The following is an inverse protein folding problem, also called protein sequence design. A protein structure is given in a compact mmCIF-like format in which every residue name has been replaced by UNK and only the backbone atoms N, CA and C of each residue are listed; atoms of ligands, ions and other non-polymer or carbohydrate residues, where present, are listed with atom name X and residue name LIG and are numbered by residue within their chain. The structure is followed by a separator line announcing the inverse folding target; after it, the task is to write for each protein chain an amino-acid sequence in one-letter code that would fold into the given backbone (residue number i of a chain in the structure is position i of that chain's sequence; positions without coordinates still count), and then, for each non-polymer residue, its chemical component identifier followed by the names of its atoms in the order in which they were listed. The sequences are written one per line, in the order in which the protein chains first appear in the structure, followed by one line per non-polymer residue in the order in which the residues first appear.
data_IF_613739464693
#
_entry.id   IF_613739464693
#
_cell.length_a   1.000
_cell.length_b   1.000
_cell.length_c   1.000
_cell.angle_alpha   90.00
_cell.angle_beta   90.00
_cell.angle_gamma   90.00
#
_symmetry.space_group_name_H-M   'P 1'
#
loop_
_entity.id
_entity.type
_entity.pdbx_description
1 polymer ?
#
# COMPACT_ATOMS: atom_id res chain seq x y z
N UNK A 1 -12.79 -4.02 16.45
CA UNK A 1 -11.41 -4.21 15.72
C UNK A 1 -11.91 -2.87 14.78
N UNK A 2 -10.58 -1.87 14.60
CA UNK A 2 -11.48 -0.91 13.38
C UNK A 2 -10.99 -1.12 12.30
N UNK A 3 -11.88 -0.63 11.20
CA UNK A 3 -11.54 -1.09 9.63
C UNK A 3 -11.32 -0.06 8.79
N UNK A 4 -10.07 0.21 8.08
CA UNK A 4 -10.32 1.46 7.43
C UNK A 4 -10.84 0.61 5.76
N UNK A 5 -11.54 1.99 5.23
CA UNK A 5 -11.98 1.89 4.11
C UNK A 5 -11.82 2.79 2.81
N UNK A 6 -10.77 2.70 1.80
CA UNK A 6 -10.75 3.70 0.91
C UNK A 6 -10.25 3.60 0.12
N UNK A 7 -10.95 3.88 -1.10
CA UNK A 7 -10.11 3.66 -2.91
C UNK A 7 -10.04 2.22 -3.37
N UNK A 8 -11.24 1.59 -2.93
CA UNK A 8 -10.95 -0.28 -3.06
C UNK A 8 -9.80 -0.68 -1.81
N UNK A 9 -9.47 -0.15 -1.52
CA UNK A 9 -8.56 -0.75 -0.25
C UNK A 9 -9.67 -0.79 1.29
N UNK A 10 -9.45 -2.00 1.77
CA UNK A 10 -9.76 -2.12 3.24
C UNK A 10 -8.96 -2.69 3.75
N UNK A 11 -8.58 -2.40 5.31
CA UNK A 11 -7.53 -2.82 6.04
C UNK A 11 -8.13 -3.16 7.59
N UNK A 12 -9.00 -3.97 7.98
CA UNK A 12 -9.05 -4.49 9.07
C UNK A 12 -7.34 -4.21 10.58
N UNK A 13 -8.09 -3.37 11.35
CA UNK A 13 -6.56 -3.09 12.19
C UNK A 13 -6.59 -4.04 12.99
N UNK A 14 -5.42 -4.70 13.33
CA UNK A 14 -5.14 -5.14 14.30
C UNK A 14 -5.14 -4.34 16.17
N UNK A 15 -5.37 -5.16 17.05
CA UNK A 15 -5.04 -4.34 18.48
C UNK A 15 -3.89 -3.88 18.46
N UNK A 16 -4.01 -2.49 18.84
CA UNK A 16 -2.71 -1.75 18.87
C UNK A 16 -1.65 -0.66 17.92
N UNK A 17 -2.64 -0.96 16.46
CA UNK A 17 -2.88 -0.42 15.38
C UNK A 17 -3.43 0.90 14.80
N UNK A 18 -2.71 1.90 14.31
CA UNK A 18 -3.81 2.65 13.91
C UNK A 18 -2.90 3.03 12.10
N UNK A 19 -3.87 3.69 11.52
CA UNK A 19 -3.47 3.63 10.06
C UNK A 19 -4.14 4.83 9.60
N UNK A 20 -3.62 5.06 8.02
CA UNK A 20 -4.53 6.00 7.40
C UNK A 20 -4.83 5.39 5.46
N UNK A 21 -5.25 5.86 4.93
CA UNK A 21 -5.59 5.81 3.44
C UNK A 21 -5.65 7.16 2.72
N UNK A 22 -4.87 7.47 1.73
CA UNK A 22 -4.76 8.94 1.28
C UNK A 22 -4.81 8.76 0.18
N UNK A 23 -4.72 9.67 -1.21
CA UNK A 23 -3.89 10.03 -2.31
C UNK A 23 -3.41 11.69 -1.81
N UNK A 24 -2.28 11.74 -2.54
CA UNK A 24 -1.51 12.55 -2.52
C UNK A 24 -2.30 13.91 -3.52
N UNK A 25 -1.44 14.97 -2.92
CA UNK A 25 -2.31 15.93 -3.76
C UNK A 25 -1.26 16.29 -4.78
N UNK A 26 -1.78 16.14 -5.91
CA UNK A 26 -1.57 16.36 -7.85
C UNK A 26 -0.28 17.34 -7.48
N UNK A 27 0.90 16.86 -8.10
CA UNK A 27 1.61 17.83 -8.66
C UNK A 27 2.63 17.46 -9.67
N UNK A 28 2.32 18.84 -10.63
CA UNK A 28 2.45 18.26 -11.74
C UNK A 28 1.56 17.53 -12.60
N UNK A 29 1.70 16.64 -13.45
CA UNK A 29 1.27 16.19 -14.48
C UNK A 29 1.15 14.70 -14.25
N UNK A 30 1.98 15.00 -12.78
CA UNK A 30 1.61 13.09 -12.37
C UNK A 30 0.25 12.88 -11.87
N UNK A 31 -0.72 11.81 -12.22
CA UNK A 31 -1.60 11.16 -11.46
C UNK A 31 -1.44 10.81 -9.98
N UNK A 32 -1.57 11.55 -8.89
CA UNK A 32 -1.21 10.30 -7.82
C UNK A 32 -2.15 9.55 -7.54
N UNK A 33 -1.52 8.27 -7.12
CA UNK A 33 -2.54 7.12 -6.29
C UNK A 33 -2.64 6.78 -5.41
N UNK A 34 -3.52 5.60 -4.54
CA UNK A 34 -3.03 5.55 -3.39
C UNK A 34 -2.22 5.19 -2.65
N UNK A 35 -2.22 5.82 -0.88
CA UNK A 35 -1.45 5.28 -0.78
C UNK A 35 -1.93 4.86 1.11
N UNK A 36 -1.64 3.24 1.34
CA UNK A 36 -1.72 3.19 2.89
C UNK A 36 -1.00 2.90 3.56
N UNK A 37 -0.83 3.70 4.91
CA UNK A 37 0.08 3.71 5.95
C UNK A 37 -0.28 2.76 7.29
N UNK A 38 0.17 2.07 7.91
CA UNK A 38 -0.45 1.05 9.02
C UNK A 38 1.12 1.30 9.93
N UNK A 39 0.83 2.08 11.35
CA UNK A 39 1.60 1.33 12.57
C UNK A 39 0.99 1.31 13.64
N UNK A 40 2.14 0.20 14.37
CA UNK A 40 1.44 -0.11 15.76
C UNK A 40 2.19 1.08 16.78
N UNK A 41 1.97 2.40 16.82
CA UNK A 41 2.81 3.64 17.08
C UNK A 41 1.79 4.91 16.54
N UNK A 42 1.95 5.62 17.15
CA UNK A 42 1.52 7.06 16.54
C UNK A 42 1.84 7.27 15.46
N UNK A 43 1.48 7.99 14.25
CA UNK A 43 1.89 8.56 13.08
C UNK A 43 2.20 9.93 13.27
N UNK A 44 2.46 10.25 12.65
CA UNK A 44 3.24 11.62 12.76
C UNK A 44 2.31 12.33 11.66
N UNK A 45 1.66 13.53 11.82
CA UNK A 45 0.74 14.19 11.02
C UNK A 45 1.22 14.41 9.61
N UNK A 46 2.86 14.29 9.42
CA UNK A 46 3.43 15.03 8.16
C UNK A 46 3.03 13.90 7.55
N UNK A 47 2.41 13.86 6.06
CA UNK A 47 2.29 12.63 5.55
C UNK A 47 3.36 12.46 4.35
N UNK A 48 4.66 11.71 4.30
CA UNK A 48 5.42 11.43 3.02
C UNK A 48 5.23 9.79 2.62
N UNK A 49 5.08 9.52 2.07
CA UNK A 49 4.71 8.46 0.97
C UNK A 49 5.32 7.05 1.61
N UNK A 50 6.23 6.86 1.80
CA UNK A 50 6.79 5.63 2.68
C UNK A 50 7.58 6.44 4.31
N UNK A 51 6.20 7.44 4.53
CA UNK A 51 6.37 7.47 5.82
C UNK A 51 7.48 8.29 6.98
N UNK A 52 8.42 9.28 5.84
CA UNK A 52 9.19 10.46 6.31
C UNK A 52 9.41 10.19 7.62
N UNK A 53 9.67 10.57 7.86
CA UNK A 53 9.55 10.73 10.11
C UNK A 53 9.20 9.78 10.56
N UNK A 54 8.10 8.64 10.07
CA UNK A 54 7.62 7.67 11.09
C UNK A 54 8.72 6.67 11.20
N UNK A 55 9.72 6.38 10.41
CA UNK A 55 10.64 5.51 10.86
C UNK A 55 11.71 6.10 11.86
N UNK A 56 11.66 7.17 12.28
CA UNK A 56 12.52 7.95 13.19
C UNK A 56 11.94 7.69 14.26
N UNK A 57 10.56 7.77 14.70
CA UNK A 57 9.85 7.65 15.58
C UNK A 57 9.48 6.63 16.51
N UNK A 58 9.95 5.30 15.90
CA UNK A 58 9.89 3.74 16.02
C UNK A 58 10.82 3.46 17.07
N UNK A 59 9.66 3.50 18.11
CA UNK A 59 10.79 1.86 19.18
C UNK A 59 11.23 0.59 19.01
N UNK A 60 11.84 -0.14 19.58
CA UNK A 60 12.09 -1.46 19.41
C UNK A 60 11.43 -2.55 18.83
N UNK A 61 9.89 -1.90 19.11
CA UNK A 61 8.45 -2.93 18.80
C UNK A 61 7.80 -2.12 17.93
N UNK A 62 8.53 -1.21 17.34
CA UNK A 62 7.39 -0.38 16.13
C UNK A 62 7.66 -1.42 14.84
N UNK A 63 6.51 -1.16 14.58
CA UNK A 63 6.17 -1.73 13.37
C UNK A 63 5.43 -0.68 12.21
N UNK A 64 5.90 -0.63 10.73
CA UNK A 64 5.43 0.56 10.11
C UNK A 64 5.64 -0.01 8.77
N UNK A 65 3.80 -0.15 8.09
CA UNK A 65 3.56 -0.89 6.83
C UNK A 65 3.08 -0.18 6.05
N UNK A 66 3.28 0.01 4.76
CA UNK A 66 3.32 0.96 3.62
C UNK A 66 2.43 0.33 1.96
N UNK A 67 1.24 0.32 1.68
CA UNK A 67 1.27 -0.21 0.71
C UNK A 67 0.76 1.24 -0.46
N UNK A 68 1.54 1.59 -1.37
CA UNK A 68 2.17 2.09 -2.18
C UNK A 68 1.57 1.84 -3.49
N UNK A 69 0.53 2.47 -4.20
CA UNK A 69 -0.07 2.21 -5.55
C UNK A 69 0.74 2.76 -6.87
N UNK A 70 1.49 2.36 -8.29
CA UNK A 70 1.41 2.75 -9.09
C UNK A 70 0.51 3.01 -10.13
N UNK A 71 1.06 4.26 -10.93
CA UNK A 71 0.04 4.02 -12.32
C UNK A 71 -0.28 2.89 -12.84
N UNK A 72 -1.69 2.53 -13.59
CA UNK A 72 -1.60 1.68 -14.76
C UNK A 72 -0.88 1.36 -15.45
N UNK A 73 -0.31 2.11 -16.22
CA UNK A 73 0.71 1.73 -16.58
C UNK A 73 2.04 1.04 -16.78
N UNK A 74 2.07 0.62 -15.25
CA UNK A 74 3.00 -0.13 -14.33
C UNK A 74 2.71 -1.50 -14.25
N UNK A 75 1.73 -1.96 -14.76
CA UNK A 75 0.85 -3.64 -14.85
C UNK A 75 1.77 -4.10 -16.03
N UNK A 76 2.00 -5.81 -15.79
CA UNK A 76 2.68 -6.25 -16.93
C UNK A 76 3.99 -6.16 -16.76
N UNK A 77 4.38 -4.84 -15.94
CA UNK A 77 5.81 -4.33 -16.25
C UNK A 77 6.29 -5.68 -15.43
N UNK A 78 7.77 -6.39 -15.32
CA UNK A 78 8.79 -7.65 -15.04
C UNK A 78 8.94 -7.14 -13.34
N UNK A 79 8.78 -5.95 -13.19
CA UNK A 79 8.81 -5.21 -11.40
C UNK A 79 7.57 -5.79 -10.68
N UNK A 80 6.51 -6.26 -11.16
CA UNK A 80 4.88 -5.82 -11.15
C UNK A 80 4.35 -7.26 -11.57
N UNK A 81 5.25 -8.27 -12.37
CA UNK A 81 4.89 -9.82 -12.68
C UNK A 81 4.14 -10.60 -11.46
N UNK A 82 4.57 -10.19 -10.43
CA UNK A 82 4.01 -11.22 -9.20
C UNK A 82 2.49 -10.83 -9.14
N UNK A 83 1.81 -11.68 -9.06
CA UNK A 83 0.41 -12.07 -8.75
C UNK A 83 -0.29 -12.51 -7.62
N UNK A 84 -0.81 -11.07 -6.64
CA UNK A 84 -1.45 -11.31 -5.30
C UNK A 84 -0.02 -10.84 -4.63
N UNK A 85 -0.95 -10.30 -3.22
CA UNK A 85 -0.01 -9.41 -2.28
C UNK A 85 0.54 -10.34 -1.70
N UNK A 86 1.94 -10.59 -1.11
CA UNK A 86 2.12 -11.72 0.11
C UNK A 86 1.57 -11.54 1.28
N UNK A 87 0.63 -12.39 2.24
CA UNK A 87 0.10 -12.73 3.05
C UNK A 87 0.96 -13.04 3.52
N UNK A 88 1.86 -13.63 4.56
CA UNK A 88 2.73 -14.32 5.08
C UNK A 88 4.33 -14.14 4.71
N UNK A 89 4.70 -13.38 5.83
CA UNK A 89 6.04 -13.01 6.05
C UNK A 89 7.05 -14.03 7.14
N UNK A 90 8.35 -13.85 6.79
CA UNK A 90 9.15 -14.62 7.89
C UNK A 90 10.21 -13.86 7.82
N UNK A 91 11.12 -13.55 9.57
CA UNK A 91 11.97 -13.05 10.14
C UNK A 91 12.91 -12.55 8.83
N UNK A 92 13.27 -13.89 8.19
CA UNK A 92 14.73 -13.73 6.92
C UNK A 92 13.92 -12.82 5.72
N UNK A 93 12.59 -12.55 5.46
CA UNK A 93 12.41 -11.67 4.49
C UNK A 93 12.68 -10.45 4.84
N UNK A 94 13.30 -9.82 6.44
CA UNK A 94 13.75 -8.82 7.00
C UNK A 94 14.74 -8.31 6.87
N UNK A 95 15.32 -7.55 5.80
CA UNK A 95 16.61 -7.26 6.38
C UNK A 95 17.42 -5.47 6.36
N UNK A 96 18.12 -5.52 7.21
CA UNK A 96 18.65 -4.08 7.52
C UNK A 96 19.20 -3.28 6.28
N UNK A 97 19.15 -3.90 5.10
CA UNK A 97 20.04 -3.60 3.88
C UNK A 97 18.81 -3.03 2.74
N UNK A 98 17.28 -3.44 3.34
CA UNK A 98 16.59 -2.18 2.11
C UNK A 98 16.09 -1.43 2.34
N UNK A 99 16.71 -1.01 3.58
CA UNK A 99 16.27 0.47 3.96
C UNK A 99 17.28 1.52 3.60
N UNK A 100 17.03 2.49 2.84
CA UNK A 100 18.10 3.63 2.28
C UNK A 100 18.21 4.61 3.23
N UNK A 101 17.74 4.87 4.53
CA UNK A 101 17.67 5.82 5.64
C UNK A 101 17.69 5.07 6.80
N UNK A 102 17.87 3.85 6.66
CA UNK A 102 17.72 2.81 8.07
C UNK A 102 18.33 3.47 9.12
N UNK A 103 17.43 3.43 10.23
CA UNK A 103 18.49 3.59 11.99
C UNK A 103 19.01 1.89 12.15
N UNK A 104 19.96 2.70 12.63
CA UNK A 104 20.95 1.22 13.27
C UNK A 104 20.00 0.35 14.11
N UNK A 105 19.71 -0.97 13.83
CA UNK A 105 19.18 -1.98 14.67
C UNK A 105 17.61 -2.19 13.91
N UNK A 106 17.37 -1.34 12.79
CA UNK A 106 16.09 -1.39 12.09
C UNK A 106 15.86 -2.78 10.93
N UNK A 107 15.28 -3.11 10.46
CA UNK A 107 15.34 -4.21 9.59
C UNK A 107 13.53 -4.00 8.54
N UNK A 108 14.02 -3.87 7.06
CA UNK A 108 12.84 -3.69 5.95
C UNK A 108 12.75 -4.71 5.01
N UNK A 109 11.30 -4.78 4.72
CA UNK A 109 11.34 -5.62 3.61
C UNK A 109 10.42 -5.21 2.09
N UNK A 110 10.36 -5.29 1.13
CA UNK A 110 10.03 -4.67 -0.27
C UNK A 110 9.56 -5.94 -0.86
N UNK A 111 8.35 -5.51 -1.27
CA UNK A 111 7.35 -6.17 -2.26
C UNK A 111 6.78 -5.53 -3.27
N UNK A 112 7.02 -5.85 -4.38
CA UNK A 112 6.82 -5.35 -5.75
C UNK A 112 5.36 -6.40 -6.52
N UNK A 113 4.05 -5.88 -6.59
CA UNK A 113 3.01 -6.82 -7.55
C UNK A 113 1.81 -6.51 -7.84
N UNK A 114 1.24 -6.85 -8.75
CA UNK A 114 -0.05 -6.73 -9.11
C UNK A 114 -1.36 -7.58 -8.16
N UNK A 115 -2.24 -6.61 -7.26
CA UNK A 115 -3.18 -6.89 -6.85
C UNK A 115 -4.58 -6.98 -7.55
N UNK A 116 -5.39 -7.37 -7.78
CA UNK A 116 -6.63 -7.12 -8.51
C UNK A 116 -6.57 -6.00 -9.86
N UNK A 117 -5.97 -6.41 -10.54
CA UNK A 117 -5.63 -5.88 -11.28
C UNK A 117 -4.62 -4.28 -11.15
N UNK A 118 -4.26 -4.02 -10.32
CA UNK A 118 -3.81 -2.53 -9.80
C UNK A 118 -2.07 -2.89 -9.52
N UNK A 119 -1.19 -2.06 -9.50
CA UNK A 119 0.15 -2.22 -9.07
C UNK A 119 0.81 -1.66 -7.97
N UNK A 120 1.11 -2.44 -6.99
CA UNK A 120 1.63 -1.97 -5.67
C UNK A 120 3.16 -2.05 -5.45
N UNK A 121 3.61 -1.82 -4.75
CA UNK A 121 4.67 -2.29 -3.64
C UNK A 121 4.33 -2.02 -2.06
N UNK A 122 4.33 -3.35 -1.25
CA UNK A 122 4.02 -3.21 0.43
C UNK A 122 5.46 -3.25 0.83
N UNK A 123 5.55 -1.98 1.64
CA UNK A 123 7.14 -1.77 2.12
C UNK A 123 6.76 -2.07 3.83
N UNK A 124 7.70 -3.12 4.27
CA UNK A 124 7.07 -2.51 5.83
C UNK A 124 8.92 -2.64 6.47
N UNK A 125 8.72 -1.36 7.67
CA UNK A 125 10.29 -1.41 8.54
C UNK A 125 9.40 -2.16 9.89
N UNK A 126 10.94 -2.82 10.50
CA UNK A 126 10.91 -3.20 11.60
C UNK A 126 11.92 -2.39 12.70
N UNK A 127 11.28 -1.89 14.02
CA UNK A 127 12.15 -1.03 14.70
C UNK A 127 13.22 -1.91 15.22
N UNK A 128 13.41 -3.26 15.42
CA UNK A 128 14.48 -4.56 15.49
C UNK A 128 14.85 -5.08 15.01
N UNK A 129 15.90 -5.20 14.22
CA UNK A 129 16.16 -6.24 13.62
C UNK A 129 16.35 -7.56 14.35
N UNK A 130 17.03 -7.55 15.29
CA UNK A 130 16.99 -8.55 16.65
C UNK A 130 15.75 -9.42 16.64
N UNK A 131 14.87 -8.48 17.56
CA UNK A 131 13.24 -8.73 17.43
C UNK A 131 12.30 -9.62 16.14
N UNK A 132 12.98 -9.13 14.90
CA UNK A 132 12.08 -9.62 13.90
C UNK A 132 11.38 -10.89 13.72
N UNK A 133 11.63 -12.02 14.61
CA UNK A 133 10.79 -12.95 14.14
C UNK A 133 9.56 -12.90 15.72
N UNK A 134 10.08 -11.91 16.31
CA UNK A 134 8.73 -11.66 17.62
C UNK A 134 7.71 -10.35 16.61
N UNK A 135 8.39 -9.73 15.77
CA UNK A 135 7.31 -8.66 15.36
C UNK A 135 6.50 -9.27 13.64
N UNK A 136 7.21 -10.10 13.42
CA UNK A 136 6.92 -10.66 12.06
C UNK A 136 4.70 -11.32 11.77
N UNK A 137 4.85 -11.57 12.96
CA UNK A 137 2.95 -12.35 13.46
C UNK A 137 2.48 -11.26 13.65
N UNK A 138 2.80 -9.51 13.64
CA UNK A 138 1.66 -8.64 14.17
C UNK A 138 1.61 -8.34 12.66
N UNK A 139 2.59 -8.55 12.23
CA UNK A 139 2.85 -7.58 10.53
C UNK A 139 2.07 -8.73 9.13
N UNK A 140 2.05 -9.74 9.66
CA UNK A 140 1.04 -10.81 8.96
C UNK A 140 -0.26 -10.80 9.78
N UNK A 141 -0.88 -10.19 10.53
CA UNK A 141 -1.88 -10.30 11.26
C UNK A 141 -2.58 -8.91 10.28
N UNK A 142 -1.99 -8.10 10.75
CA UNK A 142 -2.48 -6.92 9.34
C UNK A 142 -2.14 -6.92 7.88
N UNK A 143 -1.72 -7.55 7.37
CA UNK A 143 -1.44 -8.07 5.89
C UNK A 143 -2.52 -9.13 5.34
N UNK A 144 -2.23 -10.19 6.47
CA UNK A 144 -3.42 -11.08 6.11
C UNK A 144 -4.78 -10.95 5.65
N UNK A 145 -5.47 -9.82 6.55
CA UNK A 145 -6.62 -9.29 6.29
C UNK A 145 -7.14 -8.26 5.37
N UNK A 146 -5.66 -7.60 4.39
CA UNK A 146 -6.22 -6.42 4.40
C UNK A 146 -6.60 -6.93 2.95
N UNK A 147 -7.37 -6.16 2.02
CA UNK A 147 -8.18 -6.11 0.65
C UNK A 147 -7.94 -5.63 -0.42
N UNK A 148 -7.66 -5.65 -1.79
CA UNK A 148 -7.89 -4.76 -2.20
C UNK A 148 -8.94 -4.98 -3.74
N UNK A 149 -10.02 -4.15 -3.76
CA UNK A 149 -10.88 -4.63 -4.72
C UNK A 149 -10.43 -3.97 -6.14
N UNK A 150 -10.73 -4.14 -7.32
CA UNK A 150 -10.60 -3.34 -8.75
C UNK A 150 -10.86 -1.95 -8.67
N UNK A 151 -10.52 -1.19 -9.39
CA UNK A 151 -11.01 -0.01 -9.99
C UNK A 151 -12.15 -0.26 -10.52
N UNK A 152 -12.92 0.30 -9.92
CA UNK A 152 -14.07 0.42 -10.59
C UNK A 152 -14.34 1.00 -12.65
N UNK A 153 -14.29 0.04 -13.83
CA UNK A 153 -14.15 0.44 -14.93
C UNK A 153 -14.97 1.35 -15.37
N UNK A 154 -14.29 2.32 -15.79
CA UNK A 154 -15.25 3.69 -16.29
C UNK A 154 -16.42 2.77 -17.23
N UNK A 155 -17.38 2.93 -16.77
CA UNK A 155 -18.83 2.50 -17.66
C UNK A 155 -18.63 3.37 -19.30
N UNK A 156 -18.24 2.88 -20.23
CA UNK A 156 -18.13 4.03 -21.11
C UNK A 156 -19.48 4.72 -21.51
N UNK A 157 -19.79 5.78 -21.16
CA UNK A 157 -20.61 7.04 -21.45
C UNK A 157 -21.32 6.04 -22.95
N UNK A 158 -22.51 5.55 -22.22
CA UNK A 158 -23.50 5.15 -23.86
C UNK A 158 -23.54 5.80 -24.47
N UNK A 159 -23.13 5.67 -26.07
CA UNK A 159 -23.22 6.75 -27.57
C UNK A 159 -24.57 6.67 -27.66
N UNK A 160 -25.45 7.63 -27.22
CA UNK A 160 -26.33 7.62 -27.63
C UNK A 160 -26.14 7.88 -29.21
N UNK A 161 -26.99 6.97 -30.08
CA UNK A 161 -27.45 6.71 -31.52
C UNK A 161 -28.02 8.37 -31.94
N UNK A 162 -27.13 9.13 -32.31
CA UNK A 162 -27.64 9.96 -33.27
C UNK A 162 -28.63 9.63 -34.38
N UNK A 163 -29.78 10.06 -34.11
CA UNK A 163 -31.17 9.85 -34.56
C UNK A 163 -30.68 9.97 -36.07
N UNK A 164 -31.33 9.18 -36.89
CA UNK A 164 -31.51 8.62 -38.51
C UNK A 164 -32.24 10.01 -38.90
N UNK A 165 -31.63 10.79 -39.96
CA UNK A 165 -32.24 11.96 -40.27
C UNK A 165 -33.32 11.69 -41.21
N UNK A 166 -34.62 12.11 -41.10
CA UNK A 166 -35.67 11.69 -41.93
C UNK A 166 -35.14 12.13 -43.56
N UNK A 167 -35.47 10.94 -44.32
CA UNK A 167 -35.87 11.30 -45.95
C UNK A 167 -36.46 12.64 -46.34
N UNK A 168 -36.15 13.63 -46.91
CA UNK A 168 -36.52 15.08 -48.11
C UNK A 168 -37.38 14.08 -48.42
N UNK A 169 -38.76 14.92 -48.88
CA UNK A 169 -39.49 14.48 -49.76
C UNK A 169 -39.28 16.06 -50.74
#
# INVERSE_FOLDING_TARGET
MATLRAHGIEAPLPGGFEGRIFVRAKIGREEPYPVAQFANFALPDQVADFGGGAVTLMGVQGIFVVLFEYGPESVGRRLFARQGMPRSLTGEDFRPTVLRRGLTGQSGTQWFFTEAGRPFTLYAVLGSHARRNALVPEVNALIGDLTVTPVPSAVPAAVTPVGAGRPWN
#
